data_IF_465242778213
#
_entry.id   IF_465242778213
#
_cell.length_a   1.000
_cell.length_b   1.000
_cell.length_c   1.000
_cell.angle_alpha   90.00
_cell.angle_beta   90.00
_cell.angle_gamma   90.00
#
_symmetry.space_group_name_H-M   'P 1'
#
loop_
_entity.id
_entity.type
_entity.pdbx_description
1 polymer ?
#
# COMPACT_ATOMS: atom_id res chain seq x y z
N UNK A 1 11.26 15.78 29.18
CA UNK A 1 9.98 15.46 28.00
C UNK A 1 10.47 13.95 27.48
N UNK A 2 9.14 13.63 27.20
CA UNK A 2 8.92 12.13 26.63
C UNK A 2 9.73 12.07 25.26
N UNK A 3 10.55 11.28 24.97
CA UNK A 3 11.36 11.04 23.69
C UNK A 3 11.05 11.25 22.19
N UNK A 4 10.55 12.29 21.61
CA UNK A 4 10.38 12.14 20.49
C UNK A 4 10.79 11.33 19.68
N UNK A 5 9.27 10.32 19.04
CA UNK A 5 9.59 9.33 17.82
C UNK A 5 8.93 9.66 16.74
N UNK A 6 9.57 9.51 15.71
CA UNK A 6 9.24 9.81 14.09
C UNK A 6 9.30 8.50 13.26
N UNK A 7 8.02 7.78 12.72
CA UNK A 7 7.39 7.03 11.74
C UNK A 7 8.09 7.60 10.31
N UNK A 8 8.51 7.03 9.10
CA UNK A 8 8.86 7.46 8.07
C UNK A 8 8.20 6.59 7.42
N UNK A 9 6.94 7.12 6.60
CA UNK A 9 5.87 6.84 5.59
C UNK A 9 4.68 6.14 6.18
N UNK A 10 3.57 6.87 5.60
CA UNK A 10 2.24 6.56 6.14
C UNK A 10 1.55 5.26 5.59
N UNK A 11 2.24 3.97 5.23
CA UNK A 11 1.42 2.89 4.55
C UNK A 11 1.16 2.28 5.86
N UNK A 12 0.45 1.11 5.40
CA UNK A 12 0.54 -0.45 6.53
C UNK A 12 0.82 -0.72 8.33
N UNK A 13 2.27 -0.71 8.11
CA UNK A 13 3.30 -1.01 8.64
C UNK A 13 2.96 0.34 10.37
N UNK A 14 3.33 1.45 9.44
CA UNK A 14 3.45 3.02 10.18
C UNK A 14 1.99 2.65 10.95
N UNK A 15 0.74 2.47 10.29
CA UNK A 15 -0.32 2.62 10.73
C UNK A 15 -0.73 1.44 11.78
N UNK A 16 0.07 0.31 11.90
CA UNK A 16 0.31 -0.60 13.05
C UNK A 16 1.16 -0.04 14.13
N UNK A 17 1.78 0.40 13.62
CA UNK A 17 2.95 0.67 14.63
C UNK A 17 2.31 2.08 15.33
N UNK A 18 1.63 2.72 15.24
CA UNK A 18 0.74 4.16 15.62
C UNK A 18 -0.02 4.02 16.86
N UNK A 19 -0.44 2.28 16.85
CA UNK A 19 -1.86 1.56 17.55
C UNK A 19 -0.76 1.02 18.38
N UNK A 20 0.08 0.29 18.61
CA UNK A 20 1.06 0.28 19.51
C UNK A 20 1.75 0.13 20.42
N UNK A 21 2.81 1.32 19.44
CA UNK A 21 3.52 2.05 20.26
C UNK A 21 2.82 2.91 21.18
N UNK A 22 2.91 3.15 22.46
CA UNK A 22 2.43 4.02 23.57
C UNK A 22 3.33 5.56 23.91
N UNK A 23 3.43 6.05 23.12
CA UNK A 23 3.83 7.32 23.02
C UNK A 23 3.33 8.28 22.40
N UNK A 24 2.58 9.25 23.48
CA UNK A 24 2.14 10.55 23.11
C UNK A 24 2.87 11.64 22.49
N UNK A 25 4.28 11.58 22.54
CA UNK A 25 4.98 12.37 21.23
C UNK A 25 5.82 11.21 19.98
N UNK A 26 4.44 10.76 19.59
CA UNK A 26 4.63 10.08 18.10
C UNK A 26 3.77 10.57 16.96
N UNK A 27 5.20 10.95 16.27
CA UNK A 27 4.18 11.78 14.29
C UNK A 27 4.55 10.56 13.47
N UNK A 28 3.46 10.92 12.75
CA UNK A 28 4.13 9.56 11.35
C UNK A 28 4.50 11.00 10.38
N UNK A 29 5.75 11.20 9.11
CA UNK A 29 5.96 12.01 8.43
C UNK A 29 5.68 11.15 6.86
N UNK A 30 4.73 11.49 6.02
CA UNK A 30 4.80 10.88 4.60
C UNK A 30 4.77 11.92 3.46
N UNK A 31 5.78 11.68 2.34
CA UNK A 31 6.03 12.12 1.31
C UNK A 31 4.71 12.01 -0.15
N UNK A 32 3.67 11.54 0.40
CA UNK A 32 2.38 10.99 0.37
C UNK A 32 1.46 12.24 0.03
N UNK A 33 0.54 12.82 -0.44
CA UNK A 33 -0.53 13.23 0.06
C UNK A 33 -1.89 13.12 0.82
N UNK A 34 -1.68 11.43 1.02
CA UNK A 34 -2.67 10.54 2.10
C UNK A 34 -2.02 9.41 2.39
N UNK A 35 -2.69 8.41 3.23
CA UNK A 35 -2.35 7.25 3.86
C UNK A 35 -2.29 6.04 2.93
N UNK A 36 -1.97 4.89 2.71
CA UNK A 36 -1.80 3.80 2.14
C UNK A 36 -0.74 3.69 1.46
N UNK A 37 0.47 4.03 1.18
CA UNK A 37 1.43 3.68 0.62
C UNK A 37 1.11 2.56 -0.38
N UNK A 38 1.62 1.44 -0.46
CA UNK A 38 1.07 0.46 -1.72
C UNK A 38 0.24 -0.09 -1.28
N UNK A 39 -0.77 0.24 -0.21
CA UNK A 39 -2.70 -0.22 -0.04
C UNK A 39 -3.35 1.18 -0.77
N UNK A 40 -2.72 1.91 -1.17
CA UNK A 40 -3.77 3.12 -2.25
C UNK A 40 -4.53 2.98 -3.00
N UNK A 41 -5.65 3.87 -2.92
CA UNK A 41 -6.92 3.50 -3.90
C UNK A 41 -6.99 4.88 -4.75
N UNK A 42 -6.70 5.04 -6.69
CA UNK A 42 -6.83 5.77 -6.80
C UNK A 42 -8.47 5.85 -7.01
N UNK A 43 -9.21 7.09 -6.93
CA UNK A 43 -10.49 7.69 -7.38
C UNK A 43 -10.32 8.31 -8.61
N UNK A 44 -10.90 7.83 -9.57
CA UNK A 44 -11.67 8.62 -11.16
C UNK A 44 -13.01 9.40 -10.85
N UNK A 45 -13.17 10.62 -11.29
CA UNK A 45 -14.40 11.24 -10.84
C UNK A 45 -14.99 10.25 -12.47
N UNK A 46 -16.46 10.52 -12.05
CA UNK A 46 -17.24 9.77 -12.92
C UNK A 46 -17.33 7.99 -13.56
N UNK A 47 -16.18 7.92 -12.72
CA UNK A 47 -15.88 6.46 -13.41
C UNK A 47 -15.89 5.15 -11.81
N UNK A 48 -15.10 5.98 -10.91
CA UNK A 48 -15.20 4.77 -9.58
C UNK A 48 -13.68 4.55 -9.04
N UNK A 49 -13.70 3.97 -8.11
CA UNK A 49 -12.34 3.24 -7.26
C UNK A 49 -11.78 2.19 -7.86
N UNK A 50 -10.07 2.11 -8.36
CA UNK A 50 -9.51 1.00 -8.15
C UNK A 50 -8.19 0.95 -7.40
N UNK A 51 -8.24 -0.41 -6.96
CA UNK A 51 -6.84 -0.70 -5.77
C UNK A 51 -5.77 -1.04 -6.65
N UNK A 52 -5.18 0.12 -6.84
CA UNK A 52 -3.70 0.06 -7.79
C UNK A 52 -2.12 -0.61 -7.38
N UNK A 53 -2.31 -0.81 -6.17
CA UNK A 53 -1.59 -2.02 -5.31
C UNK A 53 -1.89 -3.09 -4.67
N UNK A 54 -2.35 -3.07 -3.22
CA UNK A 54 -2.84 -4.21 -2.68
C UNK A 54 -4.14 -4.70 -3.18
N UNK A 55 -4.54 -5.56 -3.56
CA UNK A 55 -5.73 -5.82 -3.85
C UNK A 55 -7.16 -6.31 -2.63
N UNK A 56 -6.40 -7.23 -1.59
CA UNK A 56 -7.43 -7.42 -1.06
C UNK A 56 -6.45 -7.57 0.47
N UNK A 57 -6.44 -7.98 1.75
CA UNK A 57 -6.11 -8.53 2.67
C UNK A 57 -6.69 -9.80 2.97
N UNK A 58 -5.40 -10.78 2.90
CA UNK A 58 -5.81 -12.66 3.33
C UNK A 58 -5.41 -12.22 4.59
N UNK A 59 -5.52 -12.92 6.11
CA UNK A 59 -5.48 -13.18 7.19
C UNK A 59 -4.56 -14.58 7.01
N UNK A 60 -3.23 -14.96 7.00
CA UNK A 60 -2.62 -16.29 7.32
C UNK A 60 -2.88 -16.85 9.15
N UNK A 61 -2.68 -15.90 9.69
CA UNK A 61 -2.94 -16.75 11.07
C UNK A 61 -4.37 -15.79 11.81
N UNK A 62 -4.51 -16.67 12.83
CA UNK A 62 -5.60 -16.59 13.43
C UNK A 62 -5.36 -14.98 14.47
N UNK A 63 -4.37 -14.98 14.52
CA UNK A 63 -3.54 -13.76 15.43
C UNK A 63 -4.07 -11.94 14.61
N UNK A 64 -3.62 -12.34 13.09
CA UNK A 64 -3.61 -11.45 12.18
C UNK A 64 -5.24 -11.08 11.74
N UNK A 65 -6.16 -12.54 11.86
CA UNK A 65 -7.66 -12.22 12.00
C UNK A 65 -8.23 -11.41 12.78
N UNK A 66 -7.77 -11.64 14.48
CA UNK A 66 -8.17 -11.00 15.33
C UNK A 66 -7.93 -9.59 15.28
N UNK A 67 -6.84 -9.47 15.01
CA UNK A 67 -6.36 -7.58 15.00
C UNK A 67 -6.80 -7.04 13.92
N UNK A 68 -7.62 -7.55 12.44
CA UNK A 68 -7.91 -7.07 12.27
C UNK A 68 -9.03 -6.84 12.10
N UNK A 69 -10.14 -7.74 12.76
CA UNK A 69 -11.59 -7.76 13.76
C UNK A 69 -11.42 -6.95 14.21
N UNK A 70 -10.61 -6.21 15.49
CA UNK A 70 -10.65 -5.95 16.41
C UNK A 70 -10.53 -4.10 16.21
N UNK A 71 -9.43 -4.30 15.06
CA UNK A 71 -8.98 -2.77 14.57
C UNK A 71 -10.02 -1.83 13.46
N UNK A 72 -10.17 -2.87 12.73
CA UNK A 72 -10.89 -2.74 11.24
C UNK A 72 -11.92 -2.90 11.11
N UNK A 73 -13.09 -3.79 12.02
CA UNK A 73 -14.31 -4.14 11.60
C UNK A 73 -15.38 -3.11 10.93
N UNK A 74 -14.81 -1.74 11.43
CA UNK A 74 -16.28 -0.72 10.49
C UNK A 74 -15.72 -0.16 9.47
N UNK A 75 -14.30 -0.53 9.33
CA UNK A 75 -13.33 0.35 7.75
C UNK A 75 -12.94 -1.23 6.53
N UNK A 76 -12.96 -2.04 7.09
CA UNK A 76 -13.35 -3.12 6.10
C UNK A 76 -14.33 -4.17 5.61
N UNK A 77 -14.45 -4.89 4.57
CA UNK A 77 -15.13 -5.57 4.32
C UNK A 77 -15.05 -7.10 3.83
N UNK A 78 -15.43 -8.55 4.18
CA UNK A 78 -14.80 -9.24 2.78
C UNK A 78 -15.25 -9.01 1.60
N UNK A 79 -14.28 -9.46 0.86
CA UNK A 79 -14.35 -9.54 -0.65
C UNK A 79 -15.13 -10.93 -0.93
N UNK A 80 -16.67 -11.07 -0.77
CA UNK A 80 -16.72 -12.43 -1.46
C UNK A 80 -17.13 -12.67 -2.69
N UNK A 81 -17.26 -13.69 -3.15
CA UNK A 81 -17.34 -14.49 -4.37
C UNK A 81 -16.19 -15.45 -5.21
N UNK A 82 -16.28 -15.45 -5.98
CA UNK A 82 -15.26 -16.91 -6.98
C UNK A 82 -14.13 -16.00 -7.16
N UNK A 83 -12.67 -16.57 -6.81
CA UNK A 83 -11.24 -16.40 -6.74
C UNK A 83 -11.09 -17.37 -7.59
N UNK A 84 -9.97 -17.37 -8.61
CA UNK A 84 -8.78 -18.81 -9.43
C UNK A 84 -7.52 -18.94 -10.41
N UNK A 85 -7.68 -19.66 -10.27
CA UNK A 85 -6.57 -19.68 -10.67
C UNK A 85 -6.51 -19.62 -12.62
N UNK A 86 -5.89 -18.75 -13.53
CA UNK A 86 -6.26 -19.15 -14.71
C UNK A 86 -6.30 -20.15 -15.60
N UNK A 87 -5.04 -20.84 -15.24
CA UNK A 87 -4.78 -21.88 -15.91
C UNK A 87 -5.37 -22.98 -15.76
N UNK A 88 -5.88 -23.36 -14.52
CA UNK A 88 -6.60 -24.86 -14.28
C UNK A 88 -7.81 -24.27 -13.30
N UNK A 89 -8.50 -23.20 -13.52
CA UNK A 89 -9.59 -22.94 -12.69
C UNK A 89 -9.58 -23.66 -11.25
N UNK A 90 -8.73 -23.43 -10.62
CA UNK A 90 -8.45 -23.88 -8.78
C UNK A 90 -9.13 -22.60 -7.90
N UNK A 91 -9.73 -23.17 -7.66
CA UNK A 91 -10.53 -21.85 -6.21
C UNK A 91 -9.32 -21.33 -5.50
N UNK A 92 -9.27 -19.85 -5.47
CA UNK A 92 -8.37 -19.34 -4.47
C UNK A 92 -9.07 -19.50 -3.11
N UNK A 93 -8.78 -20.45 -2.10
CA UNK A 93 -9.74 -20.34 -0.93
C UNK A 93 -9.15 -19.43 -0.14
N UNK A 94 -9.65 -19.37 1.32
CA UNK A 94 -9.87 -18.16 2.08
C UNK A 94 -10.74 -16.77 2.22
N UNK A 95 -10.41 -16.33 3.52
CA UNK A 95 -11.13 -15.02 3.83
C UNK A 95 -10.08 -13.86 2.74
N UNK A 96 -10.64 -12.67 2.23
CA UNK A 96 -10.26 -11.85 1.41
C UNK A 96 -10.70 -10.22 1.86
N UNK A 97 -9.94 -9.63 2.71
CA UNK A 97 -10.82 -8.33 3.13
C UNK A 97 -10.14 -6.91 2.61
N UNK A 98 -11.10 -6.27 1.79
CA UNK A 98 -10.96 -5.09 1.50
C UNK A 98 -11.23 -3.72 2.18
N UNK A 99 -10.53 -2.53 1.96
CA UNK A 99 -11.61 -1.86 2.30
C UNK A 99 -13.16 -1.34 1.88
N UNK A 100 -13.83 -0.76 2.86
CA UNK A 100 -15.27 -0.39 2.44
C UNK A 100 -15.61 0.69 1.10
N UNK A 101 -14.55 1.84 1.06
CA UNK A 101 -14.58 2.42 0.29
C UNK A 101 -12.72 2.76 -0.44
N UNK A 102 -12.30 1.67 0.07
CA UNK A 102 -11.09 1.95 -0.54
C UNK A 102 -9.73 1.31 0.88
N UNK A 103 -8.91 0.52 -0.18
CA UNK A 103 -8.03 -0.40 0.44
C UNK A 103 -7.17 0.87 1.55
N UNK A 104 -6.76 1.78 1.01
CA UNK A 104 -6.22 3.06 1.96
C UNK A 104 -6.90 3.54 3.22
N UNK A 105 -8.71 3.48 3.31
CA UNK A 105 -9.14 4.00 4.09
C UNK A 105 -8.67 3.22 5.00
N UNK A 106 -8.90 1.48 5.59
CA UNK A 106 -8.04 1.08 6.58
C UNK A 106 -6.91 1.31 6.50
N UNK A 107 -6.43 1.66 6.49
CA UNK A 107 -4.56 2.23 6.84
C UNK A 107 -4.94 3.36 7.44
N UNK A 108 -5.77 4.10 6.94
CA UNK A 108 -6.05 5.89 7.52
C UNK A 108 -6.87 5.07 8.92
N UNK A 109 -7.47 4.65 9.30
CA UNK A 109 -8.56 4.41 10.63
C UNK A 109 -7.49 3.86 11.37
N UNK A 110 -6.60 2.93 10.86
CA UNK A 110 -5.43 2.48 11.81
C UNK A 110 -4.83 3.47 12.15
N UNK A 111 -4.37 4.69 11.75
CA UNK A 111 -3.45 5.33 12.11
C UNK A 111 -4.04 6.31 13.41
N UNK A 112 -3.44 6.05 14.46
CA UNK A 112 -3.72 6.24 15.81
C UNK A 112 -2.89 8.13 16.31
N UNK A 113 -2.36 8.77 15.51
CA UNK A 113 -1.54 9.71 15.87
C UNK A 113 -1.14 10.64 14.39
N UNK A 114 -0.80 12.19 14.92
CA UNK A 114 -0.46 13.14 13.78
C UNK A 114 0.27 12.59 12.70
N UNK A 115 -0.37 12.74 11.35
CA UNK A 115 0.14 12.76 10.02
C UNK A 115 0.71 13.91 9.61
N UNK A 116 1.97 14.07 9.09
CA UNK A 116 2.52 15.15 8.18
C UNK A 116 3.10 15.13 6.73
N UNK A 117 1.79 15.29 5.79
CA UNK A 117 1.94 14.82 4.75
C UNK A 117 2.47 15.62 3.85
N UNK A 118 3.07 15.39 2.69
CA UNK A 118 4.15 15.92 1.62
C UNK A 118 5.11 16.70 1.87
N UNK A 119 5.87 15.40 2.71
CA UNK A 119 7.28 15.70 3.58
C UNK A 119 7.72 14.50 2.99
N UNK A 120 8.66 14.81 1.67
CA UNK A 120 9.99 13.99 1.63
C UNK A 120 11.33 14.19 2.04
N UNK A 121 11.22 12.86 2.71
CA UNK A 121 12.73 13.11 3.67
C UNK A 121 13.84 12.69 2.76
N UNK A 122 14.78 13.42 2.83
CA UNK A 122 15.84 13.16 1.26
C UNK A 122 17.39 12.64 2.25
N UNK A 123 17.60 13.12 3.67
CA UNK A 123 18.99 12.80 4.66
C UNK A 123 18.37 12.30 5.89
N UNK A 124 19.41 11.95 6.36
CA UNK A 124 19.43 11.48 8.12
C UNK A 124 20.61 12.00 8.30
N UNK A 125 20.91 12.51 9.52
CA UNK A 125 22.18 12.73 10.06
C UNK A 125 21.84 12.78 12.04
N UNK A 126 23.21 12.25 12.43
CA UNK A 126 22.70 11.87 14.02
C UNK A 126 23.50 13.21 14.33
N UNK A 127 23.27 13.55 15.26
CA UNK A 127 23.92 14.46 16.06
C UNK A 127 23.46 14.80 17.68
N UNK A 128 24.52 14.71 18.60
CA UNK A 128 23.98 14.81 20.27
C UNK A 128 23.15 13.77 20.82
N UNK A 129 22.98 12.28 20.31
CA UNK A 129 22.28 11.51 20.50
C UNK A 129 20.62 11.47 19.60
N UNK A 130 20.87 12.47 18.91
CA UNK A 130 19.51 12.65 18.20
C UNK A 130 19.20 12.79 16.79
N UNK A 131 18.69 11.69 16.03
CA UNK A 131 18.78 12.21 14.64
C UNK A 131 17.81 13.49 14.16
N UNK A 132 18.53 13.95 12.85
CA UNK A 132 18.41 15.13 12.09
C UNK A 132 17.68 14.84 10.81
N UNK A 133 16.58 14.93 10.50
CA UNK A 133 15.89 14.52 9.35
C UNK A 133 15.58 15.61 8.45
N UNK A 134 16.53 15.82 7.09
CA UNK A 134 16.52 16.81 6.08
C UNK A 134 15.07 16.25 5.41
N UNK A 135 14.31 17.52 5.18
CA UNK A 135 13.34 17.10 3.67
C UNK A 135 13.42 18.01 2.82
N UNK A 136 12.64 17.82 1.62
CA UNK A 136 13.12 18.06 0.33
C UNK A 136 12.80 19.61 0.20
N UNK A 137 11.67 20.34 1.37
CA UNK A 137 10.90 21.85 1.65
C UNK A 137 12.22 22.39 2.29
N UNK A 138 13.52 21.72 2.62
CA UNK A 138 14.37 22.51 3.34
C UNK A 138 14.20 22.44 5.19
N UNK A 139 12.86 22.03 5.32
CA UNK A 139 12.78 21.68 6.74
C UNK A 139 13.33 20.75 7.27
N UNK A 140 13.47 20.94 8.71
CA UNK A 140 14.23 20.11 9.50
C UNK A 140 13.59 19.43 10.91
N UNK A 141 13.82 18.16 10.53
CA UNK A 141 13.32 17.62 12.29
C UNK A 141 14.02 16.69 13.05
N UNK A 142 14.07 16.96 14.51
CA UNK A 142 14.67 16.36 14.94
C UNK A 142 13.82 15.19 16.11
N UNK A 143 14.75 13.89 16.10
CA UNK A 143 13.82 13.23 17.07
C UNK A 143 15.02 12.00 18.08
N UNK A 144 15.07 11.46 18.97
CA UNK A 144 15.55 10.32 19.68
C UNK A 144 15.19 9.48 19.30
N UNK A 145 13.48 8.94 18.72
CA UNK A 145 13.83 7.77 17.85
C UNK A 145 13.49 7.66 16.22
N UNK A 146 14.10 6.84 15.77
CA UNK A 146 13.45 7.12 14.17
C UNK A 146 12.90 5.69 13.73
N UNK A 147 11.96 5.70 12.88
CA UNK A 147 11.92 4.17 12.26
C UNK A 147 11.83 4.65 11.33
N UNK A 148 11.91 3.40 10.21
CA UNK A 148 11.67 3.82 8.78
C UNK A 148 10.76 2.65 8.42
N UNK A 149 9.65 2.81 7.77
CA UNK A 149 8.29 1.64 7.35
C UNK A 149 8.46 2.28 5.67
N UNK A 150 9.71 2.86 4.83
CA UNK A 150 9.32 3.31 3.92
C UNK A 150 9.94 2.26 2.84
N UNK A 151 10.06 1.93 1.42
CA UNK A 151 10.90 0.73 0.95
C UNK A 151 11.98 0.74 0.81
N UNK A 152 12.75 -0.38 0.78
CA UNK A 152 13.86 -0.87 1.44
C UNK A 152 14.69 0.36 0.60
N UNK A 153 14.86 0.20 -1.14
CA UNK A 153 15.91 0.98 -1.89
C UNK A 153 15.27 2.97 -1.10
N UNK A 154 14.62 2.83 -0.86
CA UNK A 154 14.42 4.58 -0.28
C UNK A 154 15.00 4.80 1.29
N UNK A 155 14.93 3.54 2.06
CA UNK A 155 15.48 3.76 3.16
C UNK A 155 17.22 3.56 2.79
N UNK A 156 17.90 2.85 1.77
CA UNK A 156 19.13 3.05 1.54
C UNK A 156 19.82 4.14 0.93
N UNK A 157 18.55 4.92 0.44
CA UNK A 157 19.43 6.23 -0.06
C UNK A 157 19.24 7.08 0.78
N UNK A 158 18.61 7.03 1.57
CA UNK A 158 18.19 8.47 3.09
C UNK A 158 19.34 7.63 4.27
N UNK A 159 19.84 6.68 3.80
CA UNK A 159 20.66 6.62 5.11
C UNK A 159 22.08 6.25 4.52
N UNK A 160 22.74 6.29 3.23
CA UNK A 160 23.66 6.47 2.85
C UNK A 160 24.67 7.77 3.12
N UNK A 161 24.39 8.69 3.89
CA UNK A 161 25.43 9.11 4.80
C UNK A 161 25.92 8.84 5.90
N UNK A 162 25.02 8.07 6.51
CA UNK A 162 25.04 8.00 7.79
C UNK A 162 26.69 6.44 8.02
N UNK A 163 26.88 6.26 7.39
CA UNK A 163 28.10 5.03 7.43
C UNK A 163 28.13 4.39 8.32
N UNK A 164 26.47 4.10 7.95
CA UNK A 164 26.65 2.58 8.87
C UNK A 164 26.22 1.16 8.28
N UNK A 165 27.05 0.02 8.44
CA UNK A 165 27.08 -1.07 7.98
C UNK A 165 25.60 -1.67 8.19
N UNK A 166 24.64 -1.18 7.39
CA UNK A 166 23.52 -1.46 7.33
C UNK A 166 22.83 -2.43 5.99
N UNK A 167 22.52 -3.80 6.18
CA UNK A 167 22.91 -4.55 5.36
C UNK A 167 21.47 -5.25 5.22
N UNK A 168 20.95 -4.38 3.79
CA UNK A 168 19.31 -4.84 3.63
C UNK A 168 19.85 -6.20 2.55
N UNK A 169 18.99 -7.37 3.04
CA UNK A 169 18.90 -8.11 2.11
C UNK A 169 17.55 -7.84 1.23
N UNK A 170 17.61 -8.85 -0.23
CA UNK A 170 16.28 -8.58 -0.55
C UNK A 170 16.16 -7.29 -1.94
N UNK A 171 15.45 -7.01 -2.76
CA UNK A 171 14.88 -6.21 -3.59
C UNK A 171 13.64 -5.90 -3.91
N UNK A 172 13.12 -5.00 -4.06
CA UNK A 172 11.88 -4.57 -4.38
C UNK A 172 11.74 -5.11 -5.91
N UNK A 173 10.60 -5.77 -6.33
CA UNK A 173 10.11 -6.18 -7.62
C UNK A 173 9.03 -5.26 -8.13
N UNK A 174 9.25 -4.73 -9.18
CA UNK A 174 8.43 -3.98 -9.93
C UNK A 174 7.03 -4.64 -10.44
N UNK A 175 6.31 -3.72 -10.16
CA UNK A 175 4.75 -3.93 -10.89
C UNK A 175 4.22 -3.02 -11.79
N UNK A 176 3.67 -3.19 -13.17
CA UNK A 176 2.51 -2.28 -13.80
C UNK A 176 1.42 -2.10 -13.23
N UNK A 177 0.55 -1.62 -13.07
CA UNK A 177 -1.11 -1.86 -13.33
C UNK A 177 -1.60 -1.07 -14.00
N UNK A 178 -2.74 -1.46 -14.76
CA UNK A 178 -3.50 -0.63 -15.24
C UNK A 178 -5.08 -0.78 -14.77
N UNK A 179 -5.40 0.13 -14.88
CA UNK A 179 -7.14 0.45 -14.34
C UNK A 179 -8.27 0.40 -15.72
N UNK A 180 -8.85 -0.11 -15.61
CA UNK A 180 -10.14 -0.47 -17.23
C UNK A 180 -11.09 0.03 -16.30
N UNK A 181 -12.23 0.50 -17.45
CA UNK A 181 -13.59 0.55 -17.33
C UNK A 181 -14.01 -0.32 -18.53
N UNK A 182 -14.70 -1.01 -18.78
CA UNK A 182 -15.40 -1.67 -20.01
C UNK A 182 -17.38 -1.45 -20.14
N UNK A 183 -17.62 -0.65 -20.74
CA UNK A 183 -18.94 -0.17 -21.41
C UNK A 183 -19.89 -1.56 -21.58
N UNK A 184 -19.16 -2.39 -21.89
CA UNK A 184 -19.66 -4.18 -22.21
C UNK A 184 -19.29 -5.35 -20.72
N UNK A 185 -19.94 -5.75 -20.18
CA UNK A 185 -20.07 -6.80 -19.11
C UNK A 185 -18.97 -7.68 -19.73
N UNK A 186 -17.78 -7.86 -19.05
CA UNK A 186 -17.00 -9.07 -19.87
C UNK A 186 -17.68 -10.12 -19.42
N UNK A 187 -18.48 -10.77 -18.59
CA UNK A 187 -19.65 -12.00 -18.17
C UNK A 187 -18.91 -13.09 -17.67
N UNK A 188 -17.49 -12.84 -17.06
CA UNK A 188 -16.64 -13.54 -16.22
C UNK A 188 -17.34 -13.80 -14.96
N UNK A 189 -17.30 -14.93 -14.48
CA UNK A 189 -18.18 -14.61 -13.15
C UNK A 189 -16.99 -14.75 -11.73
N UNK A 190 -15.67 -14.33 -12.28
CA UNK A 190 -14.62 -14.45 -10.86
C UNK A 190 -14.42 -13.02 -11.29
N UNK A 191 -14.47 -12.85 -9.31
CA UNK A 191 -14.15 -11.07 -8.45
C UNK A 191 -12.58 -11.12 -8.84
N UNK A 192 -11.63 -12.00 -8.86
CA UNK A 192 -10.49 -12.20 -8.81
C UNK A 192 -9.86 -13.06 -9.70
N UNK A 193 -8.70 -12.97 -10.43
CA UNK A 193 -8.15 -14.01 -11.48
C UNK A 193 -6.80 -13.93 -10.88
N UNK A 194 -5.64 -14.76 -10.95
CA UNK A 194 -4.38 -15.52 -10.48
C UNK A 194 -4.09 -15.74 -12.15
N UNK A 195 -2.97 -15.26 -12.74
CA UNK A 195 -1.96 -15.75 -13.71
C UNK A 195 -0.95 -16.44 -13.56
N UNK A 196 -0.52 -17.57 -13.05
CA UNK A 196 0.43 -18.11 -12.91
C UNK A 196 1.73 -18.18 -14.08
N UNK A 197 1.22 -18.76 -15.75
CA UNK A 197 1.75 -18.99 -16.66
C UNK A 197 2.07 -17.85 -17.77
N UNK A 198 1.34 -16.39 -17.57
CA UNK A 198 1.25 -15.59 -18.04
C UNK A 198 2.10 -14.99 -18.82
N UNK A 199 2.78 -14.24 -19.17
CA UNK A 199 3.72 -13.42 -19.45
C UNK A 199 3.33 -11.99 -19.50
N UNK A 200 2.03 -12.07 -19.31
CA UNK A 200 1.96 -10.42 -19.56
C UNK A 200 1.09 -10.01 -17.77
N UNK A 201 0.05 -10.97 -17.67
CA UNK A 201 -0.65 -10.66 -16.39
C UNK A 201 -0.15 -11.75 -15.53
N UNK A 202 -0.33 -10.69 -14.05
CA UNK A 202 0.39 -11.70 -12.50
C UNK A 202 -1.47 -11.95 -12.27
N UNK A 203 -2.16 -10.47 -11.81
CA UNK A 203 -3.61 -10.64 -11.48
C UNK A 203 -4.70 -9.74 -12.64
N UNK A 204 -5.66 -10.36 -12.40
CA UNK A 204 -6.96 -9.49 -12.52
C UNK A 204 -7.98 -9.57 -11.31
N UNK A 205 -8.62 -8.24 -11.26
CA UNK A 205 -9.11 -8.00 -10.08
C UNK A 205 -10.01 -6.95 -10.75
N UNK A 206 -11.37 -7.91 -10.27
CA UNK A 206 -12.86 -6.88 -10.85
C UNK A 206 -13.37 -5.71 -9.77
N UNK A 207 -13.25 -4.73 -9.66
CA UNK A 207 -13.18 -3.78 -8.69
C UNK A 207 -15.06 -3.31 -8.97
N UNK A 208 -15.49 -3.41 -9.46
CA UNK A 208 -16.67 -3.83 -9.47
C UNK A 208 -17.60 -4.86 -8.25
N UNK A 209 -17.09 -5.69 -8.80
CA UNK A 209 -17.37 -7.11 -7.45
C UNK A 209 -16.87 -6.36 -5.71
N UNK A 210 -16.44 -5.54 -5.63
CA UNK A 210 -16.37 -5.11 -4.46
C UNK A 210 -16.92 -4.07 -3.84
N UNK A 211 -18.15 -3.91 -4.74
CA UNK A 211 -19.50 -3.35 -4.53
C UNK A 211 -19.40 -1.66 -3.61
N UNK A 212 -18.39 -1.12 -4.23
CA UNK A 212 -18.10 0.35 -3.75
C UNK A 212 -19.17 1.61 -4.26
N UNK A 213 -19.33 2.11 -2.74
CA UNK A 213 -20.16 3.22 -3.18
C UNK A 213 -19.78 4.45 -3.61
N UNK A 214 -20.15 5.01 -5.27
CA UNK A 214 -19.57 5.76 -6.06
C UNK A 214 -19.06 5.00 -7.31
N UNK A 215 -18.68 3.97 -7.40
CA UNK A 215 -18.75 3.54 -8.86
C UNK A 215 -19.91 3.35 -9.68
N UNK A 216 -19.76 3.97 -11.04
CA UNK A 216 -20.11 4.03 -12.04
C UNK A 216 -21.25 2.19 -12.55
N UNK A 217 -21.73 2.50 -12.42
CA UNK A 217 -22.70 1.31 -12.37
C UNK A 217 -22.71 0.84 -14.23
N UNK A 218 -22.40 1.68 -14.80
CA UNK A 218 -22.52 1.53 -16.21
C UNK A 218 -21.20 0.99 -16.59
N UNK A 219 -20.58 1.24 -16.23
CA UNK A 219 -18.94 0.44 -16.62
C UNK A 219 -18.39 -0.61 -15.68
N UNK A 220 -17.91 -2.03 -16.40
CA UNK A 220 -17.14 -3.02 -14.87
C UNK A 220 -15.58 -2.37 -15.30
N UNK A 221 -15.43 -2.12 -13.70
CA UNK A 221 -13.98 -1.76 -13.35
C UNK A 221 -12.93 -3.27 -13.24
N UNK A 222 -12.27 -2.85 -13.99
CA UNK A 222 -10.86 -3.85 -13.56
C UNK A 222 -9.57 -3.40 -12.82
N UNK A 223 -9.25 -4.00 -12.20
CA UNK A 223 -7.70 -3.78 -12.06
C UNK A 223 -6.73 -4.89 -12.57
N UNK A 224 -6.00 -4.36 -13.59
CA UNK A 224 -5.22 -5.61 -14.00
C UNK A 224 -3.67 -5.34 -13.42
N UNK A 225 -2.73 -6.19 -12.75
CA UNK A 225 -1.20 -6.51 -12.41
C UNK A 225 -0.73 -7.32 -13.28
N UNK A 226 0.67 -7.07 -13.84
CA UNK A 226 1.71 -7.75 -14.73
C UNK A 226 2.48 -8.60 -14.03
N UNK A 227 2.92 -9.18 -14.76
CA UNK A 227 3.63 -10.24 -14.66
C UNK A 227 4.85 -9.36 -14.20
N UNK A 228 6.09 -10.40 -13.20
CA UNK A 228 6.80 -9.80 -13.16
C UNK A 228 8.10 -9.75 -13.98
N UNK A 229 7.84 -10.71 -15.10
CA UNK A 229 8.84 -11.00 -16.22
C UNK A 229 8.53 -9.56 -16.95
N UNK A 230 7.16 -9.37 -17.33
CA UNK A 230 6.70 -8.15 -18.48
C UNK A 230 6.78 -6.85 -17.36
N UNK A 231 7.07 -6.36 -15.93
CA UNK A 231 6.91 -5.64 -15.49
C UNK A 231 8.81 -5.17 -15.81
N UNK A 232 9.71 -6.32 -15.26
CA UNK A 232 11.43 -6.23 -15.34
C UNK A 232 11.59 -5.64 -17.08
N UNK A 233 11.31 -6.28 -17.66
CA UNK A 233 10.96 -5.86 -19.27
C UNK A 233 10.48 -4.40 -19.68
N UNK A 234 9.42 -3.84 -18.89
CA UNK A 234 8.51 -2.42 -19.34
C UNK A 234 8.71 -1.35 -18.52
N UNK A 235 9.23 -1.08 -17.40
CA UNK A 235 9.04 -0.43 -16.19
C UNK A 235 9.79 0.58 -16.60
N UNK A 236 10.70 0.44 -17.15
CA UNK A 236 11.79 1.71 -17.65
C UNK A 236 10.74 2.49 -18.55
N UNK A 237 9.86 2.28 -19.61
CA UNK A 237 9.35 3.03 -20.23
C UNK A 237 8.32 3.79 -19.64
N UNK A 238 7.69 3.51 -18.70
CA UNK A 238 6.87 4.38 -17.44
C UNK A 238 7.24 4.92 -16.76
N UNK A 239 8.47 4.50 -16.49
CA UNK A 239 9.13 5.62 -15.21
C UNK A 239 9.67 7.10 -15.95
N UNK A 240 10.17 6.91 -17.07
CA UNK A 240 10.73 8.33 -17.89
C UNK A 240 9.27 9.38 -18.27
N UNK A 241 7.72 8.96 -17.89
CA UNK A 241 6.82 9.60 -18.68
C UNK A 241 6.34 10.49 -17.20
N UNK A 242 6.92 10.29 -16.52
CA UNK A 242 6.78 11.40 -15.57
C UNK A 242 7.07 13.12 -15.00
#
# INVERSE_FOLDING_TARGET
>A
MPNKTILVGAGFSSAVLSRLIKNKNLIIIDKGRGPGGRSSTRRVDTVGSFDHGLQYISPRTKEFDIFLNQYLESSIKEWGGNFCCFEDDKTIDGKKYIGKLGNNDFVKDLIATKVEYLKELVTINRKNNKWILQFKDKKVHECERLILTIPMEQCQKVTNSLNLDLNFEGSMEPNLTAMIGFNKPLKLSSCGIKFQKNSTLGWAGNESSKLRIGNNNNLELWTLQSSLEFAKKYCHIYRDQK
#
